data_IF_783071378412
#
_entry.id   IF_783071378412
#
_cell.length_a   1.000
_cell.length_b   1.000
_cell.length_c   1.000
_cell.angle_alpha   90.00
_cell.angle_beta   90.00
_cell.angle_gamma   90.00
#
_symmetry.space_group_name_H-M   'P 1'
#
loop_
_entity.id
_entity.type
_entity.pdbx_description
1 polymer ?
#
# COMPACT_ATOMS: atom_id res chain seq x y z
N UNK A 1 7.09 3.09 -33.77
CA UNK A 1 7.08 4.16 -32.70
C UNK A 1 7.61 3.29 -31.60
N UNK A 2 8.50 4.16 -30.97
CA UNK A 2 9.02 3.61 -29.56
C UNK A 2 7.84 3.29 -28.50
N UNK A 3 8.13 2.07 -27.86
CA UNK A 3 6.90 1.35 -26.65
C UNK A 3 7.17 2.85 -25.80
N UNK A 4 6.04 3.24 -25.07
CA UNK A 4 5.68 4.64 -24.17
C UNK A 4 6.81 3.51 -23.13
N UNK A 5 7.76 4.11 -22.30
CA UNK A 5 8.71 4.23 -21.57
C UNK A 5 7.47 4.20 -20.07
N UNK A 6 8.23 3.77 -18.60
CA UNK A 6 6.86 3.92 -17.62
C UNK A 6 7.87 5.52 -17.18
N UNK A 7 8.99 5.38 -17.30
CA UNK A 7 10.03 6.74 -16.94
C UNK A 7 9.86 7.61 -18.39
N UNK A 8 9.32 8.50 -18.96
CA UNK A 8 9.24 9.59 -19.36
C UNK A 8 9.29 10.16 -19.38
N UNK A 9 9.63 11.13 -18.04
CA UNK A 9 9.45 12.53 -17.45
C UNK A 9 10.97 12.94 -17.44
N UNK A 10 10.92 13.51 -16.19
CA UNK A 10 12.00 14.08 -15.59
C UNK A 10 13.15 13.17 -15.15
N UNK A 11 13.22 12.00 -14.96
CA UNK A 11 13.53 11.39 -14.54
C UNK A 11 15.45 10.91 -14.75
N UNK A 12 15.46 11.11 -16.05
CA UNK A 12 16.74 10.69 -16.40
C UNK A 12 17.88 12.34 -16.30
N UNK A 13 16.75 13.01 -16.35
CA UNK A 13 17.31 14.47 -15.95
C UNK A 13 17.89 14.83 -14.67
N UNK A 14 17.00 14.45 -13.91
CA UNK A 14 17.25 14.61 -12.24
C UNK A 14 18.00 13.35 -11.41
N UNK A 15 18.38 12.06 -12.17
CA UNK A 15 19.76 11.65 -12.02
C UNK A 15 20.93 11.84 -12.24
N UNK A 16 20.96 12.44 -13.59
CA UNK A 16 22.07 12.99 -14.07
C UNK A 16 22.58 14.41 -12.86
N UNK A 17 21.41 15.51 -12.55
CA UNK A 17 22.01 16.11 -11.26
C UNK A 17 22.52 15.30 -10.01
N UNK A 18 21.91 14.03 -9.62
CA UNK A 18 22.36 13.43 -8.57
C UNK A 18 23.90 13.29 -8.69
N UNK A 19 24.07 12.12 -9.85
CA UNK A 19 25.44 12.06 -10.08
C UNK A 19 26.95 13.23 -10.32
N UNK A 20 26.33 13.96 -10.70
CA UNK A 20 27.25 15.87 -10.71
C UNK A 20 27.33 16.12 -9.54
N UNK A 21 26.21 16.05 -8.00
CA UNK A 21 26.85 16.52 -6.97
C UNK A 21 27.95 16.03 -6.15
N UNK A 22 28.38 17.12 -5.59
CA UNK A 22 29.60 16.76 -4.76
C UNK A 22 28.85 15.40 -3.87
N UNK A 23 27.88 15.96 -3.24
CA UNK A 23 27.21 14.70 -2.22
C UNK A 23 26.29 14.41 -2.57
N UNK A 24 25.43 13.26 -2.64
CA UNK A 24 24.49 12.70 -2.67
C UNK A 24 24.03 11.31 -1.72
N UNK A 25 24.13 11.45 -0.49
CA UNK A 25 23.83 10.44 0.80
C UNK A 25 22.37 11.17 1.49
N UNK A 26 21.37 10.20 1.69
CA UNK A 26 20.12 10.15 2.07
C UNK A 26 20.42 11.47 3.58
N UNK A 27 21.72 11.46 4.40
CA UNK A 27 21.90 12.54 5.44
C UNK A 27 22.39 13.88 5.09
N UNK A 28 22.74 14.17 3.74
CA UNK A 28 23.54 15.09 2.82
C UNK A 28 22.75 15.67 1.85
N UNK A 29 22.13 15.14 1.21
CA UNK A 29 21.62 15.13 -0.19
C UNK A 29 20.28 16.06 -0.15
N UNK A 30 19.43 16.18 -0.86
CA UNK A 30 18.50 17.26 -1.14
C UNK A 30 17.39 16.95 -1.66
N UNK A 31 17.55 15.45 -2.01
CA UNK A 31 16.40 15.27 -3.21
C UNK A 31 15.03 14.37 -2.41
N UNK A 32 15.79 13.60 -1.22
CA UNK A 32 14.87 13.60 -0.49
C UNK A 32 14.30 14.19 0.41
N UNK A 33 14.47 15.34 0.71
CA UNK A 33 14.21 16.62 1.28
C UNK A 33 13.06 17.25 0.61
N UNK A 34 13.43 17.67 -1.03
CA UNK A 34 12.12 18.10 -2.12
C UNK A 34 11.26 16.93 -2.40
N UNK A 35 11.71 16.04 -2.51
CA UNK A 35 10.69 14.69 -2.51
C UNK A 35 9.74 15.18 -1.09
N UNK A 36 10.20 14.70 -0.44
CA UNK A 36 9.25 14.87 1.16
C UNK A 36 8.42 16.38 1.25
N UNK A 37 8.88 17.40 0.53
CA UNK A 37 8.71 18.38 0.46
C UNK A 37 6.92 18.71 -0.41
N UNK A 38 7.43 18.06 -1.40
CA UNK A 38 6.39 18.60 -2.64
C UNK A 38 5.35 16.92 -2.20
N UNK A 39 5.76 16.19 -1.40
CA UNK A 39 4.89 14.95 -1.43
C UNK A 39 4.02 15.68 -0.37
N UNK A 40 4.27 15.89 0.76
CA UNK A 40 3.57 16.69 1.45
C UNK A 40 2.96 17.70 1.47
N UNK A 41 2.91 18.32 0.28
CA UNK A 41 1.97 19.68 -0.21
C UNK A 41 1.16 18.81 -0.46
N UNK A 42 1.91 18.12 -1.85
CA UNK A 42 0.37 17.42 -2.53
C UNK A 42 -0.76 16.58 -1.62
N UNK A 43 -0.43 16.08 -0.97
CA UNK A 43 -1.06 14.96 -0.12
C UNK A 43 -1.58 15.93 1.24
N UNK A 44 -1.77 16.93 1.18
CA UNK A 44 -2.16 17.98 2.39
C UNK A 44 -2.15 17.47 3.47
N UNK A 45 -0.90 17.49 3.76
CA UNK A 45 0.45 16.82 5.07
C UNK A 45 1.35 17.88 5.47
N UNK A 46 1.53 18.20 7.02
CA UNK A 46 2.65 19.04 7.69
C UNK A 46 3.86 18.29 7.42
N UNK A 47 3.80 16.77 7.44
CA UNK A 47 5.28 16.51 7.27
C UNK A 47 5.49 14.72 6.33
N UNK A 48 6.66 14.61 5.73
CA UNK A 48 6.67 13.57 5.00
C UNK A 48 8.15 12.80 5.57
N UNK A 49 8.43 11.51 5.03
CA UNK A 49 9.23 11.08 5.91
C UNK A 49 9.48 9.83 4.41
N UNK A 50 10.71 10.05 4.09
CA UNK A 50 10.92 9.02 2.86
C UNK A 50 11.98 7.58 3.40
N UNK A 51 11.22 6.23 2.71
CA UNK A 51 12.15 5.49 3.36
C UNK A 51 12.13 4.66 2.24
N UNK A 52 12.77 3.38 2.45
CA UNK A 52 13.41 2.52 1.23
C UNK A 52 12.46 1.44 0.56
N UNK A 53 10.95 1.03 0.89
CA UNK A 53 10.18 0.55 1.27
C UNK A 53 8.89 1.24 1.85
N UNK A 54 7.62 0.54 1.37
CA UNK A 54 6.40 0.32 1.94
C UNK A 54 6.57 -0.15 3.22
N UNK A 55 6.92 -1.10 2.97
CA UNK A 55 6.93 -2.43 4.31
C UNK A 55 7.80 -1.68 5.68
N UNK A 56 9.03 -0.58 5.43
CA UNK A 56 9.66 -0.17 6.85
C UNK A 56 9.28 0.80 6.63
N UNK A 57 7.95 1.65 5.91
CA UNK A 57 7.21 3.01 6.24
C UNK A 57 5.88 2.26 7.17
N UNK A 58 5.51 0.93 7.03
CA UNK A 58 4.53 0.71 7.84
C UNK A 58 4.74 0.80 9.33
N UNK A 59 6.58 -0.49 9.31
CA UNK A 59 6.99 -0.71 10.50
C UNK A 59 7.18 0.93 11.48
N UNK A 60 7.61 1.67 10.56
CA UNK A 60 8.20 2.87 11.56
C UNK A 60 7.05 3.69 11.61
N UNK A 61 5.73 3.36 10.92
CA UNK A 61 4.24 3.72 11.60
C UNK A 61 3.89 3.47 12.56
N UNK A 62 3.83 1.90 12.74
CA UNK A 62 3.69 1.14 14.26
C UNK A 62 4.62 1.99 15.36
N UNK A 63 5.82 1.58 15.01
CA UNK A 63 6.98 1.83 16.16
C UNK A 63 6.70 3.72 16.50
N UNK A 64 6.41 4.31 15.57
CA UNK A 64 6.02 5.71 15.78
C UNK A 64 4.58 5.78 16.83
N UNK A 65 3.36 4.91 16.35
CA UNK A 65 2.55 4.91 17.49
C UNK A 65 2.70 4.54 19.02
N UNK A 66 4.02 3.84 18.83
CA UNK A 66 4.31 2.90 20.49
C UNK A 66 3.78 1.66 20.21
N UNK A 67 3.48 1.01 19.35
CA UNK A 67 3.11 -0.65 19.27
C UNK A 67 4.87 -1.18 19.66
N UNK A 68 4.50 -2.40 20.46
CA UNK A 68 5.59 -3.44 20.67
C UNK A 68 5.27 -4.64 21.66
N UNK A 69 5.83 -5.16 21.93
CA UNK A 69 5.75 -6.48 22.07
C UNK A 69 4.63 -6.87 23.28
N UNK A 70 3.53 -7.86 22.76
CA UNK A 70 2.36 -8.05 23.21
C UNK A 70 1.57 -7.22 22.71
N UNK A 71 1.71 -6.21 22.36
CA UNK A 71 0.38 -5.37 21.72
C UNK A 71 0.00 -6.02 20.62
N UNK A 72 -1.46 -5.44 20.21
CA UNK A 72 -2.38 -6.42 19.01
C UNK A 72 -2.48 -5.14 18.06
N UNK A 73 -2.18 -5.44 17.03
CA UNK A 73 -2.99 -4.90 15.27
C UNK A 73 -3.56 -5.37 14.17
N UNK A 74 -5.07 -4.91 14.32
CA UNK A 74 -5.83 -4.87 13.76
C UNK A 74 -5.32 -4.56 12.29
N UNK A 75 -5.55 -5.52 11.36
CA UNK A 75 -5.29 -5.52 9.66
C UNK A 75 -6.86 -6.17 8.75
N UNK A 76 -6.80 -5.92 7.53
CA UNK A 76 -7.71 -6.66 7.03
C UNK A 76 -7.10 -8.25 6.56
N UNK A 77 -8.29 -8.85 6.67
CA UNK A 77 -8.27 -10.53 6.15
C UNK A 77 -7.23 -10.59 4.74
N UNK A 78 -8.07 -9.54 3.92
CA UNK A 78 -7.57 -9.63 2.34
C UNK A 78 -7.03 -8.21 2.23
N UNK A 79 -5.42 -8.69 1.93
CA UNK A 79 -4.48 -7.67 1.78
C UNK A 79 -2.69 -8.43 1.36
N UNK A 80 -2.22 -7.80 0.98
CA UNK A 80 -0.70 -8.39 0.88
C UNK A 80 -0.12 -8.78 2.19
N UNK A 81 0.46 -9.68 2.72
CA UNK A 81 1.65 -9.67 4.21
C UNK A 81 2.06 -8.90 4.61
N UNK A 82 2.35 -7.92 4.09
CA UNK A 82 3.13 -6.55 4.60
C UNK A 82 2.52 -5.88 5.54
N UNK A 83 1.44 -5.99 5.70
CA UNK A 83 0.96 -5.04 7.17
C UNK A 83 0.96 -6.21 8.30
N UNK A 84 1.14 -7.31 8.15
CA UNK A 84 1.90 -9.03 9.21
C UNK A 84 2.98 -8.67 9.23
N UNK A 85 3.82 -8.27 8.35
CA UNK A 85 5.16 -8.15 8.71
C UNK A 85 5.71 -7.79 8.91
N UNK A 86 4.72 -6.23 9.14
CA UNK A 86 5.15 -4.84 9.51
C UNK A 86 5.13 -5.13 10.99
N UNK A 87 3.44 -5.71 11.01
CA UNK A 87 3.40 -5.64 13.08
C UNK A 87 3.94 -7.00 13.45
N UNK A 88 4.63 -7.61 12.92
CA UNK A 88 5.77 -9.06 13.37
C UNK A 88 7.12 -8.15 13.60
N UNK A 89 7.83 -7.36 13.24
CA UNK A 89 8.71 -6.79 13.26
C UNK A 89 8.55 -5.66 14.19
N UNK A 90 7.61 -4.56 14.45
CA UNK A 90 7.38 -4.31 15.61
C UNK A 90 7.34 -5.24 16.85
N UNK A 91 7.59 -6.55 16.93
CA UNK A 91 7.40 -7.88 17.55
C UNK A 91 5.41 -7.49 18.56
N UNK A 92 4.72 -7.37 17.91
CA UNK A 92 2.89 -6.94 18.06
C UNK A 92 2.51 -8.31 17.57
N UNK A 93 1.44 -8.30 17.57
CA UNK A 93 0.18 -9.35 17.61
C UNK A 93 -0.52 -9.34 16.58
N UNK A 94 -0.24 -9.50 14.96
CA UNK A 94 -1.14 -9.10 14.23
C UNK A 94 -2.80 -10.08 14.47
N UNK A 95 -4.26 -8.69 14.45
CA UNK A 95 -5.29 -9.62 14.39
C UNK A 95 -6.03 -9.05 13.17
N UNK A 96 -7.05 -10.33 12.52
CA UNK A 96 -7.36 -9.95 11.65
C UNK A 96 -8.63 -9.66 11.79
N UNK A 97 -9.41 -9.09 10.76
CA UNK A 97 -10.80 -8.22 10.84
C UNK A 97 -11.21 -8.65 9.29
N UNK A 98 -12.06 -9.12 9.54
CA UNK A 98 -12.84 -9.81 8.33
C UNK A 98 -13.36 -8.14 7.16
N UNK A 99 -13.74 -8.53 5.78
CA UNK A 99 -13.69 -7.48 4.62
C UNK A 99 -15.43 -7.36 4.38
N UNK A 100 -15.87 -6.44 3.96
CA UNK A 100 -17.24 -6.01 3.26
C UNK A 100 -16.98 -6.87 1.80
N UNK A 101 -17.91 -7.64 1.73
CA UNK A 101 -18.06 -8.54 0.56
C UNK A 101 -18.41 -7.47 -0.84
N UNK A 102 -18.41 -6.28 -0.40
CA UNK A 102 -18.79 -5.57 -1.97
C UNK A 102 -17.71 -4.64 -2.71
N UNK A 103 -17.02 -4.28 -1.24
CA UNK A 103 -15.72 -3.38 -1.82
C UNK A 103 -14.49 -3.61 -1.19
N UNK A 104 -14.21 -5.29 -0.84
CA UNK A 104 -13.30 -5.86 -0.23
C UNK A 104 -12.27 -5.37 0.45
N UNK A 105 -12.55 -3.85 0.74
CA UNK A 105 -12.23 -3.22 2.33
C UNK A 105 -12.48 -4.10 3.63
N UNK A 106 -11.77 -3.55 4.67
CA UNK A 106 -12.00 -4.04 5.85
C UNK A 106 -13.43 -3.32 6.33
N UNK A 107 -13.82 -4.40 7.16
CA UNK A 107 -15.58 -4.19 7.65
C UNK A 107 -15.28 -3.40 9.37
N UNK A 108 -15.56 -1.82 9.04
CA UNK A 108 -15.28 -1.67 10.82
C UNK A 108 -16.56 -2.38 11.70
N UNK A 109 -17.61 -3.14 11.24
CA UNK A 109 -17.84 -3.39 12.50
C UNK A 109 -17.13 -5.07 12.55
N UNK A 110 -16.03 -5.09 11.90
CA UNK A 110 -15.47 -6.60 12.44
C UNK A 110 -14.14 -5.81 13.04
N UNK A 111 -13.90 -4.75 12.97
CA UNK A 111 -12.31 -4.02 13.44
C UNK A 111 -13.24 -3.80 14.91
N UNK A 112 -14.27 -3.39 15.26
CA UNK A 112 -14.82 -2.87 16.50
C UNK A 112 -15.22 -3.93 17.47
N UNK A 113 -15.62 -5.38 16.67
CA UNK A 113 -15.46 -6.94 17.20
C UNK A 113 -14.65 -7.36 17.88
N UNK A 114 -13.50 -7.07 16.89
CA UNK A 114 -11.43 -7.48 17.05
C UNK A 114 -11.35 -6.77 18.20
N UNK A 115 -11.15 -5.38 18.45
CA UNK A 115 -10.90 -4.55 19.76
C UNK A 115 -10.88 -5.16 20.96
N UNK A 116 -9.65 -5.35 21.50
CA UNK A 116 -9.27 -5.63 22.93
C UNK A 116 -8.47 -4.97 23.87
N UNK A 117 -8.05 -5.04 25.23
CA UNK A 117 -7.51 -4.08 25.56
C UNK A 117 -5.72 -4.20 25.31
N UNK A 118 -5.49 -4.96 24.71
CA UNK A 118 -4.26 -4.88 23.88
C UNK A 118 -4.22 -4.42 22.98
N UNK A 119 -5.23 -4.07 21.89
CA UNK A 119 -5.14 -3.47 20.54
C UNK A 119 -4.47 -2.26 20.73
N UNK A 120 -3.56 -1.55 19.82
CA UNK A 120 -2.34 -0.83 20.05
C UNK A 120 -2.64 0.15 18.71
N UNK A 121 -2.96 -0.29 17.80
CA UNK A 121 -3.42 0.27 16.44
C UNK A 121 -4.02 -0.31 15.02
N UNK A 122 -4.58 0.15 14.35
CA UNK A 122 -5.59 -0.44 13.39
C UNK A 122 -4.79 0.01 11.93
N UNK A 123 -4.72 -1.07 10.98
CA UNK A 123 -3.89 -0.48 9.80
C UNK A 123 -5.42 -0.70 8.78
N UNK A 124 -5.63 0.01 8.18
CA UNK A 124 -6.71 -0.10 6.82
C UNK A 124 -5.94 0.01 5.77
N UNK A 125 -6.64 -1.17 4.98
CA UNK A 125 -5.68 -0.83 3.07
C UNK A 125 -6.67 -0.52 2.70
N UNK A 126 -6.27 0.49 1.36
CA UNK A 126 -7.26 1.48 0.66
C UNK A 126 -7.05 0.47 -0.50
N UNK A 127 -7.70 -1.00 -0.84
CA UNK A 127 -7.47 -2.03 -1.05
C UNK A 127 -7.82 -1.47 -2.99
N UNK A 128 -6.63 -1.76 -3.87
CA UNK A 128 -6.63 -1.86 -5.42
C UNK A 128 -7.18 -0.77 -5.86
N UNK A 129 -7.35 0.37 -4.85
CA UNK A 129 -7.11 2.43 -5.46
C UNK A 129 -8.54 2.51 -4.62
N UNK A 130 -8.98 1.92 -3.63
CA UNK A 130 -10.99 2.13 -3.50
C UNK A 130 -10.42 2.89 -1.72
N UNK A 131 -10.91 3.67 -1.44
CA UNK A 131 -10.54 4.00 0.12
C UNK A 131 -11.66 3.48 0.93
N UNK A 132 -11.00 3.19 2.18
CA UNK A 132 -11.98 2.31 2.85
C UNK A 132 -13.01 3.40 3.60
N UNK A 133 -14.33 2.74 4.24
CA UNK A 133 -15.51 3.44 4.84
C UNK A 133 -14.74 4.71 6.35
N UNK A 134 -13.41 5.59 6.04
CA UNK A 134 -12.59 5.81 6.70
C UNK A 134 -13.89 6.60 7.78
N UNK A 135 -15.28 7.14 7.96
CA UNK A 135 -16.08 7.62 8.87
C UNK A 135 -16.31 6.88 10.17
N UNK A 136 -16.92 5.61 9.34
CA UNK A 136 -17.05 4.76 10.53
C UNK A 136 -15.57 4.43 10.89
N UNK A 137 -14.14 3.89 10.62
CA UNK A 137 -13.35 3.51 11.32
C UNK A 137 -12.98 4.67 12.26
N UNK A 138 -12.75 5.90 11.75
CA UNK A 138 -12.15 6.80 12.53
C UNK A 138 -12.91 7.24 13.97
N UNK A 139 -14.67 7.10 13.84
CA UNK A 139 -15.50 6.57 15.09
C UNK A 139 -15.06 5.74 15.98
N UNK A 140 -14.75 4.72 15.11
CA UNK A 140 -14.20 3.73 16.03
C UNK A 140 -12.98 3.75 17.12
N UNK A 141 -12.07 4.54 15.91
CA UNK A 141 -10.98 4.89 16.29
C UNK A 141 -10.84 6.22 17.72
N UNK A 142 -11.75 7.01 17.55
CA UNK A 142 -11.74 8.16 18.58
C UNK A 142 -12.77 7.47 19.80
N UNK A 143 -13.51 6.08 19.45
CA UNK A 143 -14.32 5.64 21.07
C UNK A 143 -12.88 4.94 21.85
N UNK A 144 -12.15 4.29 21.44
CA UNK A 144 -11.31 3.34 21.90
C UNK A 144 -10.36 3.95 22.01
N UNK A 145 -9.70 5.33 21.40
CA UNK A 145 -8.44 5.94 21.51
C UNK A 145 -7.29 5.08 20.81
N UNK A 146 -7.58 4.26 19.77
CA UNK A 146 -6.92 3.42 18.96
C UNK A 146 -6.31 4.27 17.96
N UNK A 147 -5.51 4.76 17.81
CA UNK A 147 -4.54 5.45 15.98
C UNK A 147 -5.02 4.59 15.30
N UNK A 148 -4.94 5.11 13.52
CA UNK A 148 -4.91 4.59 12.63
C UNK A 148 -3.87 5.00 11.57
N UNK A 149 -3.38 3.82 11.32
CA UNK A 149 -2.60 3.66 9.83
C UNK A 149 -3.22 3.59 8.48
N UNK A 150 -3.06 4.44 7.53
CA UNK A 150 -3.92 4.32 6.35
C UNK A 150 -2.74 3.40 5.69
N UNK A 151 -2.50 2.75 5.17
CA UNK A 151 -1.86 1.92 4.39
C UNK A 151 -3.07 2.36 2.42
N UNK A 152 -2.02 2.83 1.57
CA UNK A 152 -2.37 4.09 0.73
C UNK A 152 -1.39 3.29 -0.53
N UNK A 153 -0.68 2.30 -0.07
CA UNK A 153 0.52 1.68 -1.04
C UNK A 153 -0.32 1.46 -2.34
N UNK A 154 -1.50 1.14 -2.60
CA UNK A 154 -2.51 0.85 -3.96
C UNK A 154 -3.29 2.17 -3.88
N UNK A 155 -3.41 3.23 -3.54
CA UNK A 155 -4.53 4.19 -3.14
C UNK A 155 -3.89 5.73 -3.39
N UNK A 156 -3.32 6.46 -4.54
CA UNK A 156 -3.21 7.78 -4.36
C UNK A 156 -4.07 8.45 -5.44
N UNK A 157 -4.40 9.95 -5.00
CA UNK A 157 -4.98 10.45 -5.34
C UNK A 157 -6.79 10.41 -5.11
N UNK A 158 -6.95 9.09 -4.88
CA UNK A 158 -8.36 9.12 -4.45
C UNK A 158 -9.05 9.86 -2.95
N UNK A 159 -10.18 10.05 -3.21
CA UNK A 159 -11.05 10.84 -2.14
C UNK A 159 -12.11 10.34 -1.49
N UNK A 160 -12.51 9.93 -0.25
CA UNK A 160 -13.64 9.65 0.33
C UNK A 160 -14.49 10.85 0.79
N UNK A 161 -15.64 11.12 0.36
CA UNK A 161 -16.46 12.15 0.70
C UNK A 161 -15.65 13.46 0.96
N UNK A 162 -15.22 13.48 -0.74
CA UNK A 162 -14.33 14.76 -0.84
C UNK A 162 -12.98 15.37 0.08
N UNK A 163 -12.20 14.30 0.92
CA UNK A 163 -10.93 14.18 1.64
C UNK A 163 -10.24 13.51 0.64
N UNK A 164 -9.08 13.66 0.67
CA UNK A 164 -8.06 12.99 -0.02
C UNK A 164 -7.49 12.30 0.99
N UNK A 165 -7.27 10.31 0.21
CA UNK A 165 -6.71 9.60 1.09
C UNK A 165 -5.25 9.70 1.87
N UNK A 166 -5.53 9.60 2.70
CA UNK A 166 -3.61 9.74 3.58
C UNK A 166 -3.93 10.68 4.34
N UNK A 167 -4.88 11.49 4.86
CA UNK A 167 -5.37 12.60 5.63
C UNK A 167 -6.53 11.95 6.28
N UNK A 168 -6.69 11.09 6.92
CA UNK A 168 -7.51 10.76 7.79
C UNK A 168 -7.39 9.99 9.12
N UNK A 169 -6.57 9.38 8.83
CA UNK A 169 -5.75 8.54 9.76
C UNK A 169 -4.81 9.40 10.37
N UNK A 170 -3.98 8.74 11.43
CA UNK A 170 -2.78 9.22 12.27
C UNK A 170 -1.54 9.46 11.19
N UNK A 171 -1.13 8.39 10.90
CA UNK A 171 -0.32 8.26 10.12
C UNK A 171 -0.50 7.83 8.54
N UNK A 172 0.16 7.80 7.45
CA UNK A 172 -0.21 7.60 6.35
C UNK A 172 1.11 6.26 5.22
N UNK A 173 1.04 5.18 5.08
CA UNK A 173 1.98 4.96 4.48
C UNK A 173 1.78 4.60 2.89
N UNK A 174 2.70 4.82 2.35
CA UNK A 174 2.55 4.80 1.09
C UNK A 174 4.06 4.12 0.46
N UNK A 175 3.76 3.00 -0.73
CA UNK A 175 5.07 2.78 -1.81
C UNK A 175 5.09 2.86 -2.56
N UNK A 176 6.64 2.93 -3.20
CA UNK A 176 6.82 3.51 -4.25
C UNK A 176 7.56 2.02 -5.01
N UNK A 177 7.33 1.08 -4.51
CA UNK A 177 7.54 -0.61 -5.58
C UNK A 177 6.89 0.15 -7.16
N UNK A 178 7.93 -1.28 -7.74
CA UNK A 178 7.77 -0.88 -9.28
C UNK A 178 6.44 -0.58 -10.12
N UNK A 179 5.26 -1.86 -9.15
CA UNK A 179 3.93 -2.00 -10.23
C UNK A 179 3.03 -0.55 -9.29
N UNK A 180 3.30 0.71 -8.34
CA UNK A 180 2.47 1.42 -7.76
C UNK A 180 2.62 2.71 -8.85
N UNK A 181 1.57 3.45 -8.43
CA UNK A 181 0.76 4.91 -9.32
C UNK A 181 2.45 5.75 -9.12
N UNK A 182 3.15 6.01 -8.51
CA UNK A 182 4.60 6.51 -8.26
C UNK A 182 5.74 5.19 -8.26
N UNK A 183 6.87 5.22 -8.90
CA UNK A 183 7.55 4.38 -8.44
C UNK A 183 9.12 4.57 -8.76
N UNK A 184 9.80 4.53 -8.17
CA UNK A 184 11.46 4.51 -8.05
C UNK A 184 12.44 3.05 -8.30
N UNK A 185 11.33 1.92 -8.25
CA UNK A 185 11.87 0.88 -8.01
C UNK A 185 11.81 0.14 -6.94
N UNK A 186 11.98 0.45 -5.97
CA UNK A 186 11.84 0.42 -4.83
C UNK A 186 11.89 1.69 -3.48
N UNK A 187 10.66 1.47 -2.87
CA UNK A 187 10.68 2.74 -1.83
C UNK A 187 9.01 2.83 -1.22
N UNK A 188 9.31 4.14 -0.25
CA UNK A 188 7.81 4.45 0.49
C UNK A 188 8.05 6.06 0.70
N UNK A 189 7.08 6.57 1.10
CA UNK A 189 7.33 7.38 2.32
C UNK A 189 6.13 7.26 3.04
N UNK A 190 5.92 7.98 4.53
CA UNK A 190 5.13 8.43 5.53
C UNK A 190 4.76 9.48 5.33
N UNK A 191 3.03 9.45 5.76
CA UNK A 191 2.76 11.25 5.90
C UNK A 191 1.98 11.43 6.87
N UNK A 192 2.08 12.31 8.05
CA UNK A 192 1.58 12.65 9.21
C UNK A 192 1.37 14.07 8.99
N UNK A 193 -0.12 14.56 9.83
CA UNK A 193 0.40 16.02 10.71
C UNK A 193 0.69 16.00 12.17
N UNK A 194 1.36 14.78 12.71
CA UNK A 194 2.07 15.03 14.29
C UNK A 194 3.21 15.18 13.97
N UNK A 195 4.01 16.00 14.70
CA UNK A 195 5.50 16.39 14.35
C UNK A 195 6.18 15.38 15.56
N UNK A 196 5.60 14.49 16.59
CA UNK A 196 6.47 13.41 17.21
C UNK A 196 6.22 12.05 16.53
N UNK A 197 5.00 11.79 15.76
CA UNK A 197 4.97 10.50 14.97
C UNK A 197 6.57 10.74 13.39
N UNK A 198 6.33 11.91 13.02
CA UNK A 198 7.54 12.23 11.86
C UNK A 198 8.44 11.95 12.55
N UNK A 199 8.78 12.42 13.54
CA UNK A 199 10.16 12.48 14.60
C UNK A 199 10.68 11.26 14.49
N UNK A 200 9.91 10.25 15.35
CA UNK A 200 10.59 9.17 15.48
C UNK A 200 10.54 8.11 14.24
N UNK A 201 9.61 8.27 14.01
CA UNK A 201 9.34 8.05 12.17
C UNK A 201 10.53 7.89 11.30
N UNK A 202 11.55 9.03 11.46
CA UNK A 202 12.31 9.38 10.97
C UNK A 202 13.56 8.94 11.55
N UNK A 203 14.21 8.86 13.04
CA UNK A 203 14.97 8.53 13.79
C UNK A 203 15.06 6.42 13.60
N UNK A 204 13.89 6.40 13.45
CA UNK A 204 14.14 4.80 13.26
C UNK A 204 13.92 4.31 12.40
N UNK A 205 14.17 4.96 10.96
CA UNK A 205 14.63 4.65 9.50
C UNK A 205 15.76 5.23 9.31
N UNK A 206 16.80 5.83 10.39
CA UNK A 206 17.51 6.39 10.05
C UNK A 206 18.82 6.58 11.09
N UNK A 207 18.41 5.45 11.75
CA UNK A 207 19.70 4.49 12.61
C UNK A 207 19.33 4.74 14.14
N UNK A 208 18.12 5.67 14.38
CA UNK A 208 18.59 6.24 15.92
C UNK A 208 18.98 7.67 16.00
N UNK A 209 19.81 8.33 15.13
CA UNK A 209 20.50 9.37 15.03
C UNK A 209 19.66 10.27 15.71
N UNK A 210 19.67 10.77 17.10
CA UNK A 210 19.21 12.03 18.14
C UNK A 210 19.23 13.77 17.19
N UNK A 211 19.80 13.59 16.44
CA UNK A 211 19.64 14.92 15.65
C UNK A 211 18.60 14.87 14.22
N UNK A 212 17.96 14.31 14.24
CA UNK A 212 17.05 14.20 13.27
C UNK A 212 15.64 14.55 13.66
N UNK A 213 14.92 15.13 12.94
CA UNK A 213 13.87 16.22 13.13
C UNK A 213 13.24 15.69 12.18
N UNK A 214 11.78 16.04 12.50
CA UNK A 214 10.20 15.89 11.82
C UNK A 214 10.39 16.46 10.56
N UNK A 215 10.86 17.25 9.82
CA UNK A 215 11.14 18.46 8.98
C UNK A 215 12.25 18.18 8.57
N UNK A 216 13.49 17.70 8.77
CA UNK A 216 14.87 17.15 7.95
C UNK A 216 15.11 15.94 8.60
N UNK A 217 15.66 15.06 7.19
CA UNK A 217 16.63 13.93 6.91
C UNK A 217 17.86 14.29 7.03
N UNK A 218 18.45 15.59 7.20
CA UNK A 218 19.60 16.78 7.16
C UNK A 218 20.39 16.06 8.55
N UNK A 219 21.68 15.89 8.47
CA UNK A 219 22.39 15.51 10.02
C UNK A 219 23.04 17.03 10.27
N UNK A 220 22.60 18.28 10.13
CA UNK A 220 23.09 19.18 10.51
C UNK A 220 23.95 19.70 11.96
N UNK A 221 25.33 18.74 11.93
CA UNK A 221 26.05 19.14 12.91
C UNK A 221 27.36 19.71 12.12
N UNK A 222 28.06 20.65 13.18
CA UNK A 222 29.71 21.20 13.14
C UNK A 222 30.35 20.04 12.72
N UNK A 223 31.61 20.04 11.99
CA UNK A 223 32.21 19.01 11.79
C UNK A 223 33.08 18.66 12.68
N UNK A 224 33.34 19.58 13.86
CA UNK A 224 34.20 19.01 14.80
C UNK A 224 33.67 18.69 15.87
N UNK A 225 31.84 18.56 16.44
CA UNK A 225 31.33 17.62 17.46
C UNK A 225 30.79 16.39 16.69
N UNK A 226 30.92 16.70 15.37
CA UNK A 226 30.55 15.26 14.78
C UNK A 226 31.69 14.28 14.71
N UNK A 227 33.09 14.69 15.15
CA UNK A 227 34.22 14.03 14.66
C UNK A 227 34.64 13.25 16.19
N UNK A 228 33.90 14.00 17.31
CA UNK A 228 34.46 14.22 18.96
C UNK A 228 33.81 12.65 19.15
N UNK A 229 35.10 11.92 19.45
CA UNK A 229 34.80 10.46 20.03
C UNK A 229 33.98 10.31 21.52
N UNK A 230 33.90 11.38 22.47
CA UNK A 230 33.07 11.26 22.92
C UNK A 230 31.29 11.97 22.85
N UNK A 231 31.06 12.49 21.48
CA UNK A 231 29.88 12.65 21.10
C UNK A 231 28.94 11.52 20.56
N UNK A 232 27.94 11.49 21.67
CA UNK A 232 26.86 10.27 21.92
C UNK A 232 25.76 10.12 20.52
N UNK A 233 25.54 9.99 19.74
CA UNK A 233 24.83 10.13 18.51
C UNK A 233 23.46 9.58 18.38
N UNK A 234 23.37 8.44 18.70
CA UNK A 234 21.63 7.60 18.95
C UNK A 234 21.13 7.63 19.82
N UNK A 235 20.18 8.07 20.11
CA UNK A 235 19.03 8.08 20.90
C UNK A 235 17.76 7.19 21.19
N UNK A 236 17.94 6.28 19.69
CA UNK A 236 17.01 5.20 19.73
C UNK A 236 17.89 4.51 19.12
N UNK A 237 17.12 3.06 19.11
CA UNK A 237 17.28 1.93 17.93
C UNK A 237 16.86 1.47 16.80
N UNK A 238 17.42 1.68 15.80
CA UNK A 238 16.77 2.24 14.44
C UNK A 238 17.38 1.27 13.54
N UNK A 239 16.80 1.61 12.35
CA UNK A 239 17.01 0.67 11.30
C UNK A 239 18.18 1.57 10.04
N UNK A 240 18.31 0.96 8.37
CA UNK A 240 18.46 1.44 7.50
C UNK A 240 17.60 1.23 6.61
N UNK A 241 16.86 2.45 6.83
CA UNK A 241 15.27 2.69 5.70
C UNK A 241 15.47 3.66 4.98
N UNK A 242 16.44 4.70 5.12
CA UNK A 242 16.62 5.38 4.39
C UNK A 242 16.61 5.15 2.60
N UNK A 243 15.87 5.94 2.11
CA UNK A 243 15.78 6.36 0.46
C UNK A 243 17.08 6.66 0.03
N UNK A 244 17.38 6.22 -0.80
CA UNK A 244 18.85 6.73 -1.91
C UNK A 244 18.44 8.28 -2.70
N UNK A 245 19.28 8.86 -2.57
CA UNK A 245 18.80 10.19 -3.76
C UNK A 245 18.70 9.54 -5.14
N UNK A 246 19.03 9.32 -5.96
CA UNK A 246 19.01 8.20 -6.97
C UNK A 246 17.24 8.35 -6.79
N UNK A 247 17.12 7.35 -5.63
CA UNK A 247 15.58 6.47 -6.14
C UNK A 247 14.44 7.86 -5.30
N UNK A 248 14.86 9.12 -4.73
CA UNK A 248 14.31 10.23 -4.43
C UNK A 248 13.82 10.61 -5.66
N UNK A 249 14.90 11.06 -6.78
CA UNK A 249 14.93 11.91 -7.74
C UNK A 249 13.94 11.35 -8.53
N UNK A 250 13.77 10.01 -8.97
CA UNK A 250 12.95 9.33 -9.65
C UNK A 250 11.40 9.58 -9.36
N UNK A 251 11.46 8.97 -7.80
CA UNK A 251 10.04 9.44 -7.39
C UNK A 251 9.50 10.49 -7.23
N UNK A 252 10.20 11.63 -7.14
CA UNK A 252 9.99 13.10 -7.27
C UNK A 252 9.59 13.25 -8.96
N UNK A 253 10.48 13.19 -9.97
CA UNK A 253 9.78 12.62 -11.51
C UNK A 253 8.53 12.05 -12.20
N UNK A 254 8.52 10.78 -11.11
CA UNK A 254 6.73 10.46 -11.19
C UNK A 254 6.07 11.30 -10.29
N UNK A 255 6.10 11.91 -8.59
CA UNK A 255 5.60 12.56 -8.61
C UNK A 255 4.57 14.04 -9.24
N UNK A 256 5.44 14.21 -10.09
CA UNK A 256 5.23 15.94 -10.86
C UNK A 256 4.10 15.18 -11.46
N UNK A 257 4.01 13.90 -12.16
CA UNK A 257 3.06 13.14 -13.27
C UNK A 257 2.03 12.59 -12.46
N UNK A 258 1.84 12.16 -11.43
CA UNK A 258 0.83 11.69 -10.72
C UNK A 258 -0.47 11.85 -11.63
N UNK A 259 -1.11 12.97 -11.38
CA UNK A 259 -2.32 13.03 -12.18
C UNK A 259 -2.88 12.20 -13.57
N UNK A 260 -1.86 12.31 -14.49
CA UNK A 260 -1.87 11.97 -15.87
C UNK A 260 -1.74 10.72 -16.01
N UNK A 261 -1.15 9.85 -14.27
CA UNK A 261 -0.88 8.34 -14.51
C UNK A 261 -2.10 8.00 -14.07
N UNK A 262 -2.58 8.59 -12.78
CA UNK A 262 -3.89 8.26 -12.03
C UNK A 262 -4.95 8.44 -13.02
N UNK A 263 -5.64 9.37 -13.90
CA UNK A 263 -6.31 9.63 -14.95
C UNK A 263 -6.56 8.15 -15.87
N UNK A 264 -5.10 8.11 -16.47
CA UNK A 264 -4.65 7.24 -17.60
C UNK A 264 -5.79 5.54 -16.72
N UNK A 265 -5.30 4.97 -15.77
CA UNK A 265 -5.78 3.98 -14.83
C UNK A 265 -6.99 4.07 -14.40
N UNK A 266 -7.78 4.85 -14.57
CA UNK A 266 -9.03 5.04 -14.56
C UNK A 266 -9.99 4.90 -15.78
N UNK A 267 -9.10 5.70 -16.66
CA UNK A 267 -9.58 5.49 -18.75
C UNK A 267 -9.88 3.73 -18.96
N UNK A 268 -8.72 3.71 -18.18
CA UNK A 268 -8.14 1.97 -18.50
C UNK A 268 -9.28 0.79 -17.79
N UNK A 269 -9.73 1.44 -16.37
CA UNK A 269 -10.43 0.68 -15.79
C UNK A 269 -11.86 0.46 -16.51
N UNK A 270 -12.58 1.78 -16.69
CA UNK A 270 -13.75 2.25 -17.19
C UNK A 270 -13.97 1.29 -18.92
N UNK A 271 -12.65 1.12 -19.51
CA UNK A 271 -12.84 0.53 -20.68
C UNK A 271 -13.40 -0.93 -20.38
N UNK A 272 -12.47 -1.79 -19.41
CA UNK A 272 -13.69 -3.11 -18.19
C UNK A 272 -14.18 -2.74 -18.34
N UNK A 273 -14.77 -2.12 -17.93
CA UNK A 273 -15.61 -1.92 -16.63
C UNK A 273 -17.25 -1.45 -17.91
N UNK A 274 -17.03 -1.22 -18.71
CA UNK A 274 -17.79 -1.28 -20.04
C UNK A 274 -18.05 -2.53 -20.11
N UNK A 275 -16.90 -3.13 -20.35
CA UNK A 275 -17.60 -4.35 -21.51
C UNK A 275 -17.94 -5.58 -20.24
N UNK A 276 -17.78 -5.33 -18.98
CA UNK A 276 -18.51 -6.72 -17.92
C UNK A 276 -19.80 -5.94 -17.56
N UNK A 277 -20.49 -4.60 -17.86
CA UNK A 277 -22.00 -4.28 -17.31
C UNK A 277 -23.07 -5.09 -16.89
N UNK A 278 -23.19 -5.83 -18.55
CA UNK A 278 -23.93 -7.00 -18.65
C UNK A 278 -23.38 -8.36 -18.32
N UNK A 279 -22.46 -8.44 -17.39
CA UNK A 279 -22.28 -9.61 -17.32
C UNK A 279 -22.06 -9.92 -15.58
N UNK A 280 -23.37 -11.07 -15.45
CA UNK A 280 -23.65 -11.54 -13.71
C UNK A 280 -22.52 -12.35 -13.44
N UNK A 281 -21.84 -12.46 -14.00
CA UNK A 281 -20.52 -13.86 -13.29
C UNK A 281 -18.90 -13.02 -13.19
N UNK A 282 -18.80 -11.75 -13.78
CA UNK A 282 -17.62 -11.00 -13.60
C UNK A 282 -17.92 -9.52 -12.18
N UNK A 283 -18.33 -10.21 -11.32
CA UNK A 283 -18.67 -8.61 -9.98
C UNK A 283 -17.46 -7.63 -10.27
N UNK A 284 -17.29 -6.22 -10.50
CA UNK A 284 -16.17 -5.16 -10.01
C UNK A 284 -16.38 -5.30 -8.17
N UNK A 285 -15.03 -4.33 -8.16
CA UNK A 285 -15.05 -4.02 -6.96
C UNK A 285 -15.98 -2.66 -6.70
N UNK A 286 -17.23 -2.68 -5.94
CA UNK A 286 -17.82 -1.92 -5.80
C UNK A 286 -17.37 -0.02 -5.35
N UNK A 287 -17.11 0.76 -6.17
CA UNK A 287 -16.64 1.73 -5.87
C UNK A 287 -18.27 2.79 -5.29
N UNK A 288 -18.93 3.00 -4.41
CA UNK A 288 -19.42 4.02 -3.54
C UNK A 288 -19.46 5.71 -4.47
N UNK A 289 -20.98 6.50 -4.53
CA UNK A 289 -20.83 7.38 -4.96
C UNK A 289 -20.24 8.42 -4.07
N UNK A 290 -19.82 8.54 -3.52
CA UNK A 290 -19.23 9.32 -2.58
C UNK A 290 -17.64 9.37 -2.61
N UNK A 291 -17.12 8.12 -2.88
CA UNK A 291 -15.66 7.94 -2.83
C UNK A 291 -15.83 7.72 -4.64
N UNK A 292 -13.76 8.23 -4.88
CA UNK A 292 -13.10 7.66 -6.46
C UNK A 292 -12.01 6.71 -5.85
N UNK A 293 -12.22 5.52 -6.85
CA UNK A 293 -11.03 4.93 -7.06
C UNK A 293 -9.82 5.11 -7.93
N UNK A 294 -8.24 5.16 -7.74
CA UNK A 294 -7.51 5.29 -8.41
C UNK A 294 -7.30 4.18 -9.30
N UNK A 295 -7.74 2.86 -9.01
CA UNK A 295 -7.67 1.81 -9.98
C UNK A 295 -5.92 1.16 -9.90
N UNK A 296 -5.23 0.85 -9.23
CA UNK A 296 -4.30 0.63 -8.85
C UNK A 296 -4.26 -0.80 -9.68
N UNK A 297 -5.63 -1.68 -9.59
CA UNK A 297 -5.87 -2.93 -10.47
C UNK A 297 -7.65 -2.94 -10.44
N UNK A 298 -7.93 -3.13 -11.36
CA UNK A 298 -9.28 -3.60 -11.61
C UNK A 298 -9.37 -4.98 -10.59
N UNK A 299 -10.17 -4.79 -9.57
CA UNK A 299 -10.75 -6.28 -9.02
C UNK A 299 -11.90 -6.70 -9.39
N UNK A 300 -12.05 -7.59 -9.73
CA UNK A 300 -13.29 -8.54 -10.22
C UNK A 300 -13.38 -9.62 -9.38
N UNK A 301 -14.72 -9.92 -8.85
CA UNK A 301 -15.16 -11.92 -8.04
C UNK A 301 -15.92 -11.99 -9.17
N UNK A 302 -14.90 -13.27 -9.20
CA UNK A 302 -15.75 -14.46 -10.13
C UNK A 302 -16.34 -15.28 -9.93
N UNK A 303 -17.66 -15.14 -10.23
CA UNK A 303 -18.74 -16.29 -10.24
C UNK A 303 -19.26 -17.15 -11.53
N UNK A 304 -18.05 -17.43 -12.60
CA UNK A 304 -18.17 -18.15 -13.49
C UNK A 304 -18.05 -19.95 -13.56
N UNK A 305 -17.30 -20.04 -12.06
CA UNK A 305 -18.23 -21.60 -11.91
C UNK A 305 -19.40 -21.84 -11.52
N UNK A 306 -19.94 -21.02 -10.60
CA UNK A 306 -21.54 -21.03 -10.50
C UNK A 306 -22.49 -20.85 -11.69
N UNK A 307 -21.76 -19.98 -12.23
CA UNK A 307 -23.23 -19.30 -13.65
C UNK A 307 -22.88 -20.05 -14.58
N UNK A 308 -21.47 -20.38 -15.23
CA UNK A 308 -21.07 -20.89 -16.06
C UNK A 308 -20.78 -22.63 -15.99
N UNK A 309 -20.45 -22.87 -15.08
CA UNK A 309 -19.83 -23.90 -14.72
C UNK A 309 -17.94 -24.16 -15.39
N UNK A 310 -17.92 -23.47 -15.66
CA UNK A 310 -16.30 -22.32 -16.10
C UNK A 310 -15.55 -22.18 -14.83
N UNK A 311 -14.05 -23.14 -14.82
CA UNK A 311 -13.07 -22.27 -13.92
C UNK A 311 -12.60 -21.59 -13.60
N UNK A 312 -12.14 -20.19 -12.63
CA UNK A 312 -10.90 -19.51 -13.00
C UNK A 312 -9.88 -19.51 -13.74
N UNK A 313 -9.54 -20.88 -13.59
CA UNK A 313 -8.53 -21.01 -14.61
C UNK A 313 -8.69 -20.89 -15.68
N UNK A 314 -9.49 -22.10 -16.61
CA UNK A 314 -10.31 -21.91 -17.99
C UNK A 314 -10.50 -20.98 -18.34
N UNK A 315 -11.36 -19.88 -17.71
CA UNK A 315 -11.89 -18.27 -17.88
C UNK A 315 -10.75 -17.87 -18.32
N UNK A 316 -9.41 -17.58 -17.54
CA UNK A 316 -8.14 -16.88 -17.17
C UNK A 316 -7.47 -17.77 -19.02
N UNK A 317 -7.35 -18.95 -19.35
CA UNK A 317 -6.92 -19.52 -20.28
C UNK A 317 -7.29 -18.89 -21.79
N UNK A 318 -8.66 -18.95 -21.62
CA UNK A 318 -9.57 -18.60 -22.84
C UNK A 318 -9.39 -16.91 -23.09
N UNK A 319 -9.31 -16.04 -21.98
CA UNK A 319 -8.75 -14.86 -21.91
C UNK A 319 -7.33 -14.76 -22.63
N UNK A 320 -6.10 -15.45 -22.93
CA UNK A 320 -5.03 -15.15 -22.75
C UNK A 320 -4.83 -15.69 -23.78
N UNK A 321 -6.01 -16.82 -24.63
CA UNK A 321 -5.65 -17.10 -25.93
C UNK A 321 -6.53 -16.17 -27.00
N UNK A 322 -7.33 -15.31 -26.64
CA UNK A 322 -7.81 -14.09 -27.29
C UNK A 322 -7.00 -12.82 -27.37
N UNK A 323 -5.61 -12.93 -26.76
CA UNK A 323 -4.77 -12.00 -26.87
C UNK A 323 -4.60 -11.11 -25.67
N UNK A 324 -5.72 -11.21 -24.00
CA UNK A 324 -5.65 -10.83 -22.88
C UNK A 324 -4.01 -11.26 -22.25
N UNK A 325 -3.37 -10.31 -21.15
CA UNK A 325 -2.90 -10.66 -21.01
C UNK A 325 -3.25 -11.66 -19.54
N UNK A 326 -2.39 -12.43 -19.06
CA UNK A 326 -2.82 -13.23 -17.49
C UNK A 326 -3.31 -12.10 -16.55
N UNK A 327 -4.60 -12.15 -16.26
CA UNK A 327 -4.60 -11.34 -14.65
C UNK A 327 -4.27 -12.17 -13.34
N UNK A 328 -3.92 -11.50 -12.55
CA UNK A 328 -3.61 -12.03 -11.26
C UNK A 328 -4.48 -12.50 -10.22
N UNK A 329 -4.33 -13.57 -9.67
CA UNK A 329 -5.40 -13.73 -8.58
C UNK A 329 -4.96 -12.74 -7.42
N UNK A 330 -5.66 -12.64 -6.49
CA UNK A 330 -5.51 -12.13 -5.26
C UNK A 330 -4.36 -13.14 -4.39
N UNK A 331 -3.62 -12.72 -3.80
CA UNK A 331 -2.82 -13.22 -2.78
C UNK A 331 -3.26 -14.11 -1.71
N UNK A 332 -2.97 -15.03 -1.31
CA UNK A 332 -3.12 -16.13 0.15
C UNK A 332 -3.64 -14.92 1.20
N UNK A 333 -5.05 -15.16 2.41
CA UNK A 333 -5.04 -14.18 3.13
C UNK A 333 -4.16 -14.77 3.99
N UNK A 334 -3.24 -13.44 4.80
CA UNK A 334 -2.19 -13.71 5.09
C UNK A 334 -2.07 -15.17 6.65
N UNK A 335 -2.70 -15.14 7.40
CA UNK A 335 -3.06 -15.86 8.35
C UNK A 335 -2.96 -17.33 7.88
N UNK A 336 -3.09 -17.38 6.38
CA UNK A 336 -3.36 -18.75 5.58
C UNK A 336 -1.49 -18.86 5.39
N UNK A 337 -0.79 -18.46 5.35
CA UNK A 337 0.17 -18.10 4.44
C UNK A 337 1.40 -19.12 5.41
N UNK A 338 2.13 -19.96 4.74
CA UNK A 338 3.10 -21.00 5.42
C UNK A 338 4.23 -20.56 6.60
N UNK A 339 4.25 -19.02 6.50
CA UNK A 339 5.19 -18.58 7.29
C UNK A 339 4.26 -18.17 8.80
N UNK A 340 3.01 -18.25 8.81
CA UNK A 340 2.08 -17.97 10.00
C UNK A 340 1.92 -19.31 10.57
N UNK A 341 1.45 -20.22 9.44
CA UNK A 341 1.14 -21.43 9.80
C UNK A 341 2.20 -22.55 10.70
N UNK A 342 2.99 -22.12 10.25
CA UNK A 342 4.73 -22.28 11.26
C UNK A 342 5.30 -22.33 11.62
N UNK A 343 4.92 -20.69 12.36
CA UNK A 343 5.12 -19.80 13.40
C UNK A 343 6.51 -19.48 13.54
N UNK A 344 7.66 -19.44 12.27
CA UNK A 344 8.92 -19.45 12.05
C UNK A 344 9.48 -18.34 12.57
N UNK A 345 8.56 -17.18 12.74
CA UNK A 345 8.74 -15.53 13.53
C UNK A 345 8.68 -15.53 15.06
N UNK A 346 8.41 -16.65 15.70
CA UNK A 346 8.26 -16.47 16.86
C UNK A 346 9.47 -16.90 17.58
N UNK A 347 10.57 -17.46 16.95
CA UNK A 347 11.81 -17.83 17.88
C UNK A 347 12.58 -16.38 18.39
N UNK A 348 11.87 -14.91 17.78
CA UNK A 348 12.31 -13.65 18.52
C UNK A 348 11.88 -13.36 19.63
N UNK A 349 10.33 -13.80 19.89
CA UNK A 349 9.76 -13.34 21.08
C UNK A 349 8.36 -14.33 21.11
N UNK A 350 8.55 -15.48 21.71
CA UNK A 350 8.02 -16.87 21.47
C UNK A 350 6.31 -16.96 22.62
N UNK A 351 7.17 -16.12 23.46
CA UNK A 351 6.08 -16.40 24.13
C UNK A 351 4.56 -15.11 24.52
N UNK A 352 4.92 -14.08 23.67
CA UNK A 352 3.99 -13.08 23.21
C UNK A 352 2.27 -13.80 22.17
N UNK A 353 3.16 -14.84 21.58
CA UNK A 353 2.32 -15.87 20.37
C UNK A 353 1.45 -17.12 21.14
N UNK A 354 2.14 -17.89 22.36
CA UNK A 354 1.51 -18.23 23.22
C UNK A 354 -0.32 -18.55 23.39
N UNK A 355 -1.16 -19.51 22.86
CA UNK A 355 -2.09 -19.66 22.71
C UNK A 355 -2.83 -18.89 21.61
N UNK A 356 -2.16 -17.92 21.19
CA UNK A 356 -3.10 -17.03 19.94
C UNK A 356 -2.99 -18.50 18.54
N UNK A 357 -3.74 -18.62 18.01
CA UNK A 357 -4.51 -19.49 16.95
C UNK A 357 -4.50 -18.55 15.38
N UNK A 358 -3.77 -19.02 14.33
CA UNK A 358 -4.19 -18.28 12.67
C UNK A 358 -5.10 -19.71 12.13
N UNK A 359 -6.10 -19.96 11.79
CA UNK A 359 -6.74 -20.91 11.06
C UNK A 359 -7.57 -20.42 10.52
N UNK A 360 -8.45 -21.62 9.54
CA UNK A 360 -8.88 -21.32 8.81
C UNK A 360 -10.44 -21.26 9.45
N UNK A 361 -11.55 -19.94 8.63
CA UNK A 361 -12.51 -19.87 9.10
C UNK A 361 -12.39 -18.52 10.06
N UNK A 362 -11.16 -17.71 10.19
CA UNK A 362 -11.46 -16.82 11.02
C UNK A 362 -11.79 -15.58 10.51
N UNK A 363 -11.62 -15.25 8.98
CA UNK A 363 -12.24 -14.22 8.43
C UNK A 363 -12.92 -14.62 7.38
N UNK A 364 -14.36 -15.54 7.34
CA UNK A 364 -14.99 -16.54 6.39
C UNK A 364 -14.92 -15.62 5.08
N UNK A 365 -15.60 -14.28 5.19
CA UNK A 365 -15.62 -13.31 3.82
C UNK A 365 -14.35 -13.24 2.91
N UNK A 366 -13.13 -12.82 3.69
CA UNK A 366 -12.31 -12.89 2.95
C UNK A 366 -11.83 -14.27 2.24
N UNK A 367 -12.11 -15.25 3.21
CA UNK A 367 -11.64 -16.57 2.62
C UNK A 367 -12.48 -17.34 1.17
N UNK A 368 -13.70 -17.06 1.40
CA UNK A 368 -14.60 -17.48 0.11
C UNK A 368 -14.51 -16.37 -0.94
N UNK A 369 -14.10 -15.21 -1.09
CA UNK A 369 -13.40 -14.14 -1.84
C UNK A 369 -12.32 -14.35 -2.47
N UNK A 370 -11.30 -14.55 -1.69
CA UNK A 370 -9.86 -13.97 -2.05
C UNK A 370 -9.75 -15.11 -3.64
N UNK A 371 -9.97 -16.87 -3.21
CA UNK A 371 -9.56 -17.67 -4.39
C UNK A 371 -10.32 -17.02 -5.74
N UNK A 372 -11.46 -16.40 -5.06
CA UNK A 372 -12.26 -15.98 -6.70
C UNK A 372 -12.25 -14.25 -7.38
N UNK A 373 -11.02 -14.07 -6.97
CA UNK A 373 -10.84 -12.50 -7.32
C UNK A 373 -9.87 -13.11 -8.18
N UNK A 374 -9.85 -11.93 -9.17
CA UNK A 374 -9.79 -11.57 -10.92
C UNK A 374 -8.73 -10.19 -10.12
N UNK A 375 -7.62 -9.75 -10.58
CA UNK A 375 -6.94 -8.70 -10.88
C UNK A 375 -6.42 -8.07 -12.47
N UNK A 376 -7.15 -7.56 -13.13
CA UNK A 376 -6.74 -6.95 -14.47
C UNK A 376 -5.59 -5.69 -14.55
N UNK A 377 -5.12 -5.66 -14.69
CA UNK A 377 -4.24 -4.84 -15.30
C UNK A 377 -4.79 -3.01 -15.71
N UNK A 378 -4.28 -2.21 -14.54
CA UNK A 378 -4.64 -0.87 -15.68
C UNK A 378 -4.05 0.07 -16.10
N UNK A 379 -2.56 -0.78 -15.43
CA UNK A 379 -0.78 0.15 -15.64
C UNK A 379 -0.66 0.26 -17.26
N UNK A 380 -1.32 -0.01 -18.20
CA UNK A 380 -1.05 0.18 -19.59
C UNK A 380 -0.42 1.45 -19.94
N UNK A 381 0.33 1.90 -20.75
CA UNK A 381 1.65 3.01 -20.76
C UNK A 381 0.32 3.99 -21.77
N UNK A 382 -0.93 3.02 -22.36
CA UNK A 382 -1.54 4.17 -23.69
C UNK A 382 -3.09 3.20 -23.44
N UNK A 383 -3.86 4.04 -23.77
CA UNK A 383 -5.21 3.51 -24.28
C UNK A 383 -5.33 2.35 -25.38
N UNK A 384 -4.36 2.52 -26.49
CA UNK A 384 -4.54 1.62 -27.12
C UNK A 384 -3.81 0.40 -26.94
N UNK A 385 -2.87 -0.22 -25.88
CA UNK A 385 -2.09 -1.28 -25.28
C UNK A 385 -3.36 -1.56 -24.66
N UNK A 386 -4.48 -0.83 -23.85
CA UNK A 386 -5.34 -1.28 -22.80
C UNK A 386 -6.38 -2.03 -23.96
N UNK A 387 -7.05 -1.41 -25.10
CA UNK A 387 -7.91 -1.83 -26.19
C UNK A 387 -7.93 -3.57 -26.44
N UNK A 388 -6.53 -4.01 -26.42
CA UNK A 388 -6.27 -5.12 -27.17
C UNK A 388 -6.82 -6.05 -26.17
N UNK A 389 -6.71 -5.59 -24.72
CA UNK A 389 -6.84 -6.61 -24.19
C UNK A 389 -8.56 -6.63 -23.33
N UNK A 390 -8.96 -5.16 -23.89
CA UNK A 390 -10.37 -5.44 -23.05
C UNK A 390 -11.15 -5.96 -24.52
N UNK A 391 -10.77 -5.96 -25.65
CA UNK A 391 -11.03 -6.76 -26.84
C UNK A 391 -11.09 -8.00 -26.26
N UNK A 392 -9.90 -8.54 -25.70
CA UNK A 392 -9.77 -9.95 -25.69
C UNK A 392 -10.70 -10.45 -24.47
N UNK A 393 -11.08 -9.24 -23.45
CA UNK A 393 -12.00 -10.00 -22.47
C UNK A 393 -13.26 -9.97 -23.07
N UNK A 394 -13.52 -8.95 -24.04
CA UNK A 394 -14.91 -8.73 -24.80
C UNK A 394 -15.23 -9.94 -25.93
N UNK A 395 -14.55 -10.88 -26.34
CA UNK A 395 -14.29 -12.01 -27.22
C UNK A 395 -14.43 -13.01 -26.11
N UNK A 396 -14.01 -13.23 -24.86
CA UNK A 396 -14.15 -14.11 -23.76
C UNK A 396 -15.28 -14.60 -23.70
N UNK A 397 -15.96 -13.06 -22.90
CA UNK A 397 -17.04 -13.23 -22.64
C UNK A 397 -18.23 -13.90 -23.69
N UNK A 398 -18.26 -13.11 -24.80
CA UNK A 398 -19.20 -13.26 -26.35
C UNK A 398 -19.19 -15.11 -26.27
N UNK A 399 -17.35 -16.16 -26.52
CA UNK A 399 -17.83 -17.61 -26.71
C UNK A 399 -18.00 -17.54 -25.34
N UNK A 400 -17.80 -17.82 -23.92
CA UNK A 400 -18.68 -18.32 -23.33
C UNK A 400 -20.34 -18.03 -23.43
N UNK A 401 -21.17 -16.99 -23.65
CA UNK A 401 -22.44 -16.40 -24.36
C UNK A 401 -22.92 -17.64 -25.33
N UNK A 402 -22.05 -18.15 -25.81
CA UNK A 402 -22.42 -19.04 -26.73
C UNK A 402 -21.78 -20.26 -27.02
N UNK A 403 -21.67 -20.43 -26.24
CA UNK A 403 -21.73 -21.87 -25.58
C UNK A 403 -22.36 -22.04 -24.68
N UNK A 404 -23.39 -21.56 -24.02
CA UNK A 404 -24.60 -21.99 -23.36
C UNK A 404 -25.90 -21.94 -24.44
#
# INVERSE_FOLDING_TARGET
MENPTKYNSNELEYIKRVLNAESWSATSGTWCQELESQFAKKFDSKYAVVMNSGTATLHSALVALGVGPGDEVISPALTVIMDTTATIHANAIPVYADIDPETFNIDPKDIERKITDKTKAIIVVSLYGLPCEMDEIMAISRKHGIPVVEDNAQCFLSKYKGRLVGTMGDISSWSFENSKHISCGEGGIITTNNEKYAEIARKIAGHGYKNLKANTGQIKLNQSVYQDPDYKRHSEIGWNYRLSEPSAAIALAQLENIEKKVELRKAIADMFLKEIFDCDYLIPQKTPKYSNNSYFTLGIRYEGLKELGVSWQDFREKYVSFGGDGFYGAWSVPYLEPVMQTRRFTSRCPDIYKGISYSEGLCPVAESIQSKLMQFKTNYRSLELAKQKVLALKKTIDFYKETK
#
